data_IF_594498198736
#
_entry.id   IF_594498198736
#
_cell.length_a   1.000
_cell.length_b   1.000
_cell.length_c   1.000
_cell.angle_alpha   90.00
_cell.angle_beta   90.00
_cell.angle_gamma   90.00
#
_symmetry.space_group_name_H-M   'P 1'
#
loop_
_entity.id
_entity.type
_entity.pdbx_description
1 polymer ?
#
# COMPACT_ATOMS: atom_id res chain seq x y z
N UNK A 1 -8.98 -11.60 10.61
CA UNK A 1 -9.38 -12.00 9.16
C UNK A 1 -8.16 -13.13 8.53
N UNK A 2 -8.68 -13.74 8.02
CA UNK A 2 -7.64 -14.64 7.26
C UNK A 2 -7.55 -14.62 6.04
N UNK A 3 -6.50 -14.90 5.10
CA UNK A 3 -6.29 -14.80 3.97
C UNK A 3 -7.44 -15.22 2.62
N UNK A 4 -8.44 -16.43 3.43
CA UNK A 4 -9.16 -16.76 2.29
C UNK A 4 -10.19 -16.08 2.74
N UNK A 5 -11.17 -15.08 4.00
CA UNK A 5 -11.66 -14.30 4.06
C UNK A 5 -11.63 -12.95 3.38
N UNK A 6 -10.02 -12.55 3.15
CA UNK A 6 -9.42 -11.74 2.23
C UNK A 6 -9.38 -11.88 0.94
N UNK A 7 -9.64 -12.79 0.43
CA UNK A 7 -9.59 -13.30 -0.88
C UNK A 7 -10.81 -13.49 -1.55
N UNK A 8 -12.14 -13.46 -0.53
CA UNK A 8 -13.21 -13.89 -1.21
C UNK A 8 -13.76 -11.90 -0.95
N UNK A 9 -13.49 -10.92 -0.11
CA UNK A 9 -13.62 -9.78 -0.20
C UNK A 9 -13.56 -9.24 -1.28
N UNK A 10 -12.42 -9.60 -1.85
CA UNK A 10 -11.41 -8.61 -2.72
C UNK A 10 -12.20 -9.07 -3.86
N UNK A 11 -12.32 -10.69 -4.21
CA UNK A 11 -13.17 -11.09 -5.28
C UNK A 11 -14.49 -9.94 -5.72
N UNK A 12 -15.43 -10.05 -4.80
CA UNK A 12 -16.91 -9.49 -4.54
C UNK A 12 -16.60 -8.09 -4.79
N UNK A 13 -15.43 -7.49 -4.37
CA UNK A 13 -15.35 -5.91 -5.02
C UNK A 13 -14.76 -5.60 -5.80
N UNK A 14 -13.67 -6.29 -6.80
CA UNK A 14 -13.73 -6.58 -7.89
C UNK A 14 -15.25 -7.00 -8.85
N UNK A 15 -15.75 -7.65 -8.72
CA UNK A 15 -16.79 -8.26 -9.10
C UNK A 15 -18.02 -7.08 -9.22
N UNK A 16 -17.97 -6.10 -7.67
CA UNK A 16 -18.94 -5.10 -7.62
C UNK A 16 -18.87 -4.13 -9.04
N UNK A 17 -17.00 -3.73 -8.79
CA UNK A 17 -16.35 -2.91 -9.15
C UNK A 17 -16.92 -2.63 -10.93
N UNK A 18 -16.81 -4.04 -11.43
CA UNK A 18 -16.95 -3.98 -12.91
C UNK A 18 -18.33 -3.89 -13.64
N UNK A 19 -19.69 -4.41 -12.69
CA UNK A 19 -20.65 -4.29 -12.74
C UNK A 19 -20.93 -2.89 -13.02
N UNK A 20 -20.78 -2.34 -11.88
CA UNK A 20 -21.11 -0.43 -11.82
C UNK A 20 -20.38 0.60 -12.47
N UNK A 21 -19.20 -0.06 -12.86
CA UNK A 21 -18.22 0.76 -13.80
C UNK A 21 -18.80 2.21 -14.49
N UNK A 22 -20.42 1.90 -15.50
CA UNK A 22 -21.01 3.00 -15.60
C UNK A 22 -21.26 3.87 -14.43
N UNK A 23 -21.61 3.70 -13.60
CA UNK A 23 -22.01 4.58 -12.20
C UNK A 23 -20.86 5.04 -12.26
N UNK A 24 -19.90 4.98 -11.97
CA UNK A 24 -18.26 5.67 -11.89
C UNK A 24 -17.97 6.40 -12.57
N UNK A 25 -18.11 6.40 -14.25
CA UNK A 25 -18.15 7.30 -14.79
C UNK A 25 -18.98 8.37 -14.77
N UNK A 26 -19.82 8.45 -13.86
CA UNK A 26 -20.47 9.25 -14.04
C UNK A 26 -20.41 11.15 -13.27
N UNK A 27 -20.27 11.86 -13.40
CA UNK A 27 -19.55 12.96 -12.77
C UNK A 27 -20.24 13.37 -11.65
N UNK A 28 -21.39 12.36 -10.83
CA UNK A 28 -21.81 12.44 -9.60
C UNK A 28 -21.24 11.50 -8.48
N UNK A 29 -20.28 10.44 -9.07
CA UNK A 29 -19.28 9.54 -8.21
C UNK A 29 -18.38 10.42 -7.91
N UNK A 30 -18.01 11.14 -6.48
CA UNK A 30 -17.09 11.24 -5.69
C UNK A 30 -16.26 10.93 -4.54
N UNK A 31 -15.23 11.21 -3.97
CA UNK A 31 -14.22 11.01 -3.50
C UNK A 31 -15.39 10.36 -2.11
N UNK A 32 -16.27 10.29 -1.59
CA UNK A 32 -17.12 10.01 -0.37
C UNK A 32 -17.39 8.50 -0.79
N UNK A 33 -18.07 8.54 -2.06
CA UNK A 33 -18.35 7.12 -2.29
C UNK A 33 -17.15 6.31 -2.58
N UNK A 34 -16.52 6.76 -3.07
CA UNK A 34 -15.15 5.89 -3.58
C UNK A 34 -14.69 5.38 -2.39
N UNK A 35 -14.41 6.24 -1.70
CA UNK A 35 -14.48 6.14 -0.32
C UNK A 35 -14.94 4.50 0.55
N UNK A 36 -16.13 4.82 0.67
CA UNK A 36 -17.19 4.09 1.41
C UNK A 36 -17.68 2.59 0.39
N UNK A 37 -17.75 2.97 -0.83
CA UNK A 37 -17.24 1.45 -1.77
C UNK A 37 -16.43 0.72 -1.72
N UNK A 38 -15.24 1.79 -1.85
CA UNK A 38 -13.95 0.44 -2.07
C UNK A 38 -12.74 0.63 -1.15
N UNK A 39 -12.75 1.62 -0.63
CA UNK A 39 -11.35 1.88 0.35
C UNK A 39 -11.42 1.28 1.81
N UNK A 40 -12.52 2.03 2.33
CA UNK A 40 -13.31 1.33 4.07
C UNK A 40 -13.31 -0.28 3.98
N UNK A 41 -14.30 -1.04 2.83
CA UNK A 41 -14.27 -2.31 2.60
C UNK A 41 -13.01 -3.03 2.39
N UNK A 42 -11.54 -2.19 1.98
CA UNK A 42 -10.50 -3.03 2.02
C UNK A 42 -10.09 -3.96 2.82
N UNK A 43 -10.12 -5.25 2.60
CA UNK A 43 -9.71 -6.38 4.43
C UNK A 43 -7.89 -6.04 4.21
N UNK A 44 -7.87 -4.93 5.02
CA UNK A 44 -6.75 -5.27 5.94
C UNK A 44 -6.21 -6.20 7.19
N UNK A 45 -5.35 -6.88 7.13
CA UNK A 45 -5.34 -7.79 8.02
C UNK A 45 -4.92 -7.23 9.34
N UNK A 46 -5.03 -7.83 10.60
CA UNK A 46 -4.60 -6.88 11.44
C UNK A 46 -3.57 -6.90 12.39
N UNK A 47 -2.33 -6.20 12.28
CA UNK A 47 -1.60 -6.37 12.72
C UNK A 47 -0.79 -6.80 13.60
N UNK A 48 -0.66 -7.82 14.17
CA UNK A 48 -0.41 -8.21 15.62
C UNK A 48 0.75 -7.11 16.01
N UNK A 49 0.35 -6.52 17.08
CA UNK A 49 0.69 -5.82 18.05
C UNK A 49 1.24 -4.58 17.41
N UNK A 50 1.18 -3.15 17.80
CA UNK A 50 1.27 -2.27 17.38
C UNK A 50 3.11 -2.12 17.10
N UNK A 51 4.11 -2.61 18.36
CA UNK A 51 5.49 -2.77 18.08
C UNK A 51 6.16 -3.12 17.25
N UNK A 52 5.55 -3.22 15.83
CA UNK A 52 5.95 -3.66 14.51
C UNK A 52 7.19 -2.85 13.90
N UNK A 53 8.13 -3.44 13.58
CA UNK A 53 9.51 -2.66 12.60
C UNK A 53 8.41 -2.28 11.68
N UNK A 54 7.53 -2.49 11.21
CA UNK A 54 6.52 -1.37 10.05
C UNK A 54 6.79 0.04 10.78
N UNK A 55 5.99 0.24 12.22
CA UNK A 55 6.13 1.22 12.28
C UNK A 55 7.38 2.45 12.62
N UNK A 56 8.31 1.81 12.92
CA UNK A 56 9.76 2.26 12.96
C UNK A 56 9.81 2.76 11.38
N UNK A 57 9.94 1.49 10.95
CA UNK A 57 10.13 2.17 9.07
C UNK A 57 9.46 3.27 8.56
N UNK A 58 8.20 3.02 8.89
CA UNK A 58 7.55 4.39 8.49
C UNK A 58 7.69 5.82 8.91
N UNK A 59 8.02 5.63 10.44
CA UNK A 59 8.65 6.86 11.01
C UNK A 59 9.97 7.10 10.15
N UNK A 60 10.82 6.47 10.24
CA UNK A 60 11.65 6.52 9.78
C UNK A 60 11.69 7.30 7.94
N UNK A 61 10.79 6.62 7.05
CA UNK A 61 10.27 7.08 5.87
C UNK A 61 10.11 9.08 6.16
N UNK A 62 8.66 8.85 6.94
CA UNK A 62 8.13 10.26 6.99
C UNK A 62 9.47 11.01 7.50
N UNK A 63 10.60 10.93 8.22
CA UNK A 63 11.95 11.43 8.95
C UNK A 63 12.50 11.49 7.77
N UNK A 64 12.36 10.62 6.36
CA UNK A 64 13.63 11.07 5.23
C UNK A 64 13.07 11.85 4.24
N UNK A 65 11.90 11.98 4.23
CA UNK A 65 10.69 12.92 3.04
C UNK A 65 11.09 14.37 4.13
N UNK A 66 10.87 14.30 5.51
CA UNK A 66 11.15 15.67 5.87
C UNK A 66 12.19 16.54 5.78
N UNK A 67 13.11 15.87 5.80
CA UNK A 67 14.62 15.80 5.47
C UNK A 67 14.81 16.18 4.03
N UNK A 68 14.41 15.52 2.85
CA UNK A 68 14.39 15.79 2.23
C UNK A 68 13.94 17.08 1.51
N UNK A 69 13.14 17.36 2.22
CA UNK A 69 12.05 19.02 1.92
C UNK A 69 13.53 20.38 2.61
N UNK A 70 13.67 20.27 3.37
CA UNK A 70 14.75 20.66 3.83
C UNK A 70 16.42 20.60 3.44
N UNK A 71 16.61 19.49 2.70
CA UNK A 71 17.65 19.28 2.16
C UNK A 71 18.20 20.28 0.84
N UNK A 72 18.85 21.10 0.81
CA UNK A 72 19.15 22.06 -0.32
C UNK A 72 20.80 21.48 -1.54
N UNK A 73 21.25 20.65 -0.71
CA UNK A 73 23.02 20.14 -1.33
C UNK A 73 22.13 18.86 -2.05
N UNK A 74 22.54 18.89 -3.67
CA UNK A 74 22.54 17.79 -4.11
C UNK A 74 22.98 16.50 -3.61
N UNK A 75 23.92 16.33 -3.43
CA UNK A 75 24.38 15.15 -2.62
C UNK A 75 24.14 14.49 -1.46
N UNK A 76 23.31 15.39 -1.02
CA UNK A 76 22.44 15.15 0.57
C UNK A 76 21.14 14.54 0.00
N UNK A 77 20.65 15.52 -1.10
CA UNK A 77 19.25 14.71 -1.94
C UNK A 77 19.31 13.62 -2.43
N UNK A 78 20.08 13.20 -3.25
CA UNK A 78 20.63 12.06 -3.34
C UNK A 78 20.62 10.75 -2.39
N UNK A 79 21.39 10.83 -1.43
CA UNK A 79 21.87 9.86 -0.34
C UNK A 79 20.24 9.78 0.34
N UNK A 80 19.70 11.33 0.39
CA UNK A 80 18.60 10.98 1.26
C UNK A 80 17.16 10.29 0.28
N UNK A 81 17.19 10.16 -1.01
CA UNK A 81 16.66 9.57 -1.55
C UNK A 81 16.90 7.89 -2.12
N UNK A 82 18.20 7.39 -2.17
CA UNK A 82 18.59 6.59 -2.21
C UNK A 82 18.25 5.30 -0.96
N UNK A 83 17.94 6.39 0.64
CA UNK A 83 17.83 5.88 1.79
C UNK A 83 16.06 5.70 2.13
N UNK A 84 15.32 6.49 1.14
CA UNK A 84 13.67 6.37 0.85
C UNK A 84 13.96 5.27 0.03
N UNK A 85 14.22 4.82 -1.01
CA UNK A 85 13.82 3.65 -1.89
C UNK A 85 14.72 2.32 -1.39
N UNK A 86 15.33 2.28 -0.20
CA UNK A 86 16.08 1.32 0.41
C UNK A 86 14.50 0.91 1.34
N UNK A 87 14.47 2.04 2.24
CA UNK A 87 13.54 1.83 2.53
C UNK A 87 12.51 1.45 2.53
N UNK A 88 11.92 2.20 1.28
CA UNK A 88 10.45 1.43 0.69
C UNK A 88 10.78 0.01 0.64
N UNK A 89 11.74 -0.17 -0.45
CA UNK A 89 11.91 -1.97 -0.64
C UNK A 89 11.73 -3.03 0.77
N UNK A 90 12.11 -2.25 2.19
CA UNK A 90 12.14 -3.07 2.97
C UNK A 90 10.93 -2.80 3.83
N UNK A 91 9.55 -2.31 3.45
CA UNK A 91 8.11 -2.00 3.89
C UNK A 91 8.04 -3.08 2.83
N UNK A 92 8.05 -2.96 1.95
CA UNK A 92 7.03 -4.26 0.97
C UNK A 92 8.06 -5.57 1.26
N UNK A 93 8.91 -5.95 1.17
CA UNK A 93 9.30 -6.64 2.06
C UNK A 93 8.79 -7.63 3.11
N UNK A 94 8.94 -6.85 4.03
CA UNK A 94 7.53 -6.80 5.22
C UNK A 94 6.61 -7.12 5.29
N UNK A 95 5.94 -6.03 4.30
CA UNK A 95 3.93 -6.08 4.15
C UNK A 95 4.40 -7.27 3.50
N UNK A 96 4.83 -8.26 2.20
CA UNK A 96 4.91 -9.42 1.38
C UNK A 96 4.93 -10.39 2.69
N UNK A 97 5.80 -10.69 3.66
CA UNK A 97 6.10 -11.58 4.69
C UNK A 97 4.24 -11.15 5.67
N UNK A 98 3.90 -10.20 5.71
CA UNK A 98 2.51 -9.86 6.76
C UNK A 98 1.55 -10.79 5.64
N UNK A 99 1.26 -10.52 4.59
CA UNK A 99 0.23 -11.02 3.86
C UNK A 99 0.22 -12.49 3.16
N UNK A 100 1.61 -13.30 3.71
CA UNK A 100 1.96 -14.36 3.31
C UNK A 100 2.03 -14.58 1.86
N UNK A 101 2.64 -13.83 0.84
CA UNK A 101 2.72 -13.46 -0.26
C UNK A 101 3.78 -14.80 -1.01
N UNK A 102 3.51 -15.20 -1.84
CA UNK A 102 4.67 -15.66 -2.25
C UNK A 102 5.28 -15.35 -3.29
N UNK A 103 6.55 -16.04 -3.66
CA UNK A 103 7.23 -15.15 -4.87
C UNK A 103 6.48 -15.10 -7.07
N UNK A 104 5.54 -16.01 -6.26
CA UNK A 104 4.84 -15.98 -7.68
C UNK A 104 3.81 -14.50 -7.48
N UNK A 105 2.95 -14.21 -6.37
CA UNK A 105 2.04 -13.39 -6.34
C UNK A 105 3.30 -11.90 -6.21
N UNK A 106 4.28 -11.99 -5.47
CA UNK A 106 5.16 -10.77 -5.44
C UNK A 106 5.95 -10.20 -6.68
N UNK A 107 5.75 -11.70 -7.79
CA UNK A 107 6.18 -11.12 -8.83
C UNK A 107 5.32 -10.62 -9.94
N UNK A 108 3.67 -10.76 -9.63
CA UNK A 108 2.32 -10.17 -10.17
C UNK A 108 2.54 -8.55 -9.83
N UNK A 109 2.84 -8.61 -8.39
CA UNK A 109 2.76 -7.32 -7.46
C UNK A 109 3.84 -6.32 -8.35
N UNK A 110 4.54 -6.83 -8.54
CA UNK A 110 5.99 -5.81 -9.39
C UNK A 110 5.68 -5.60 -10.28
N UNK A 111 5.06 -6.55 -11.31
CA UNK A 111 4.92 -6.24 -12.76
C UNK A 111 5.74 -6.98 -13.38
N UNK A 112 6.56 -7.90 -12.90
CA UNK A 112 7.36 -8.89 -13.70
C UNK A 112 7.14 -9.73 -14.58
N UNK A 113 6.74 -9.80 -15.62
CA UNK A 113 5.68 -10.35 -16.45
C UNK A 113 7.36 -11.67 -16.84
#
# INVERSE_FOLDING_TARGET
MTYQEAKERISDLVDRFSFHLTEYKKGHYNETQTRNDFINPLPIPQLPEPDTQLTALVETMLQLHKDLQAATLPEQIEQIKARIEYTDKKIDHLVYELYELTDEEIRIVEGEK
#
